data_IF_718751410033
#
_entry.id   IF_718751410033
#
_cell.length_a   1.000
_cell.length_b   1.000
_cell.length_c   1.000
_cell.angle_alpha   90.00
_cell.angle_beta   90.00
_cell.angle_gamma   90.00
#
_symmetry.space_group_name_H-M   'P 1'
#
loop_
_entity.id
_entity.type
_entity.pdbx_description
1 polymer ?
#
# COMPACT_ATOMS: atom_id res chain seq x y z
N UNK A 1 -2.82 -0.23 -18.02
CA UNK A 1 -3.90 0.54 -17.89
C UNK A 1 -5.68 -0.36 -17.14
N UNK A 2 -5.10 -0.37 -16.07
CA UNK A 2 -6.68 -1.08 -15.18
C UNK A 2 -7.39 -0.34 -15.40
N UNK A 3 -8.80 -1.03 -16.02
CA UNK A 3 -10.33 -0.79 -16.61
C UNK A 3 -11.09 0.38 -15.36
N UNK A 4 -12.06 0.92 -15.29
CA UNK A 4 -12.91 1.63 -14.66
C UNK A 4 -12.71 0.86 -12.93
N UNK A 5 -13.72 -0.64 -13.57
CA UNK A 5 -13.86 -1.35 -12.35
C UNK A 5 -12.85 -1.86 -11.35
N UNK A 6 -11.53 -1.96 -12.30
CA UNK A 6 -10.71 -2.62 -11.13
C UNK A 6 -10.33 -0.86 -9.89
N UNK A 7 -10.08 0.42 -10.48
CA UNK A 7 -10.60 1.58 -9.28
C UNK A 7 -11.37 1.48 -8.84
N UNK A 8 -12.97 1.12 -9.15
CA UNK A 8 -13.90 1.21 -8.46
C UNK A 8 -13.73 0.02 -6.77
N UNK A 9 -13.08 -1.06 -7.27
CA UNK A 9 -12.69 -1.84 -6.11
C UNK A 9 -12.06 -1.33 -5.53
N UNK A 10 -10.76 -0.92 -5.96
CA UNK A 10 -9.50 -0.24 -4.88
C UNK A 10 -9.72 0.61 -4.35
N UNK A 11 -10.92 1.68 -5.10
CA UNK A 11 -11.78 2.78 -3.91
C UNK A 11 -12.43 2.09 -2.90
N UNK A 12 -13.26 1.24 -2.89
CA UNK A 12 -13.77 0.64 -2.62
C UNK A 12 -13.32 -0.26 -1.31
N UNK A 13 -12.75 -0.62 -1.55
CA UNK A 13 -11.45 -1.32 -0.76
C UNK A 13 -11.22 -0.36 0.52
N UNK A 14 -10.54 0.92 0.40
CA UNK A 14 -10.18 2.12 0.67
C UNK A 14 -11.11 2.74 2.14
N UNK A 15 -12.35 2.77 1.34
CA UNK A 15 -13.76 3.45 1.90
C UNK A 15 -14.18 2.49 2.83
N UNK A 16 -14.48 1.24 2.55
CA UNK A 16 -14.68 0.04 3.40
C UNK A 16 -13.79 -0.16 4.47
N UNK A 17 -12.48 0.28 4.43
CA UNK A 17 -11.33 -0.16 6.04
C UNK A 17 -11.75 1.18 6.69
N UNK A 18 -11.98 2.30 6.23
CA UNK A 18 -12.26 3.53 6.64
C UNK A 18 -13.48 3.71 7.48
N UNK A 19 -14.69 2.97 6.97
CA UNK A 19 -15.56 2.87 7.84
C UNK A 19 -15.32 1.95 8.89
N UNK A 20 -15.14 0.64 8.44
CA UNK A 20 -14.75 -0.90 9.56
C UNK A 20 -13.57 0.32 10.39
N UNK A 21 -13.32 0.46 10.64
CA UNK A 21 -12.39 1.66 11.70
C UNK A 21 -13.21 2.01 12.72
N UNK A 22 -14.42 2.69 12.00
CA UNK A 22 -15.37 3.43 13.11
C UNK A 22 -15.98 2.19 13.84
N UNK A 23 -16.24 1.31 13.55
CA UNK A 23 -17.07 0.14 14.20
C UNK A 23 -16.32 -0.56 15.10
N UNK A 24 -14.59 -1.09 14.62
CA UNK A 24 -14.03 -1.86 15.52
C UNK A 24 -13.40 -0.36 16.37
N UNK A 25 -13.23 0.61 16.73
CA UNK A 25 -12.14 1.73 17.44
C UNK A 25 -13.07 0.98 19.22
N UNK A 26 -14.02 0.91 19.50
CA UNK A 26 -14.72 0.32 20.60
C UNK A 26 -13.51 -0.38 21.23
N UNK A 27 -13.23 -1.57 20.00
CA UNK A 27 -12.50 -2.97 20.32
C UNK A 27 -11.18 -3.01 20.66
N UNK A 28 -10.35 -1.46 19.83
CA UNK A 28 -9.01 -1.50 20.25
C UNK A 28 -8.85 -2.38 19.04
N UNK A 29 -9.36 -2.44 17.53
CA UNK A 29 -8.87 -3.36 16.56
C UNK A 29 -8.49 -2.20 15.62
N UNK A 30 -7.26 -2.24 15.10
CA UNK A 30 -6.66 -1.02 14.00
C UNK A 30 -7.19 -2.03 12.88
N UNK A 31 -8.02 -0.96 11.81
CA UNK A 31 -8.15 -1.28 10.13
C UNK A 31 -7.18 -0.13 9.49
N UNK A 32 -6.41 -0.78 8.83
CA UNK A 32 -5.63 0.16 7.85
C UNK A 32 -6.01 -0.59 5.84
N UNK A 33 -6.05 -0.02 4.91
CA UNK A 33 -6.09 -0.18 3.92
C UNK A 33 -4.02 -0.11 3.78
N UNK A 34 -4.01 -1.12 2.52
CA UNK A 34 -2.56 -0.93 2.62
C UNK A 34 -2.02 -1.01 0.72
N UNK A 35 -1.45 -0.11 0.85
CA UNK A 35 -1.30 0.08 -1.26
C UNK A 35 0.57 -0.54 -1.40
N UNK A 36 0.56 -1.56 -1.68
CA UNK A 36 1.56 -2.08 -1.97
C UNK A 36 2.64 -1.67 -2.56
N UNK A 37 2.09 -1.13 -3.83
CA UNK A 37 2.69 -0.80 -4.87
C UNK A 37 2.88 -1.72 -5.78
N UNK A 38 4.32 -1.52 -6.79
CA UNK A 38 4.29 -2.35 -7.91
C UNK A 38 5.45 -3.00 -6.85
N UNK A 39 4.76 -4.50 -7.26
CA UNK A 39 5.42 -6.12 -6.89
C UNK A 39 5.77 -6.36 -8.09
N UNK A 40 8.09 -7.38 -8.13
CA UNK A 40 8.41 -7.97 -8.83
C UNK A 40 7.60 -8.98 -8.46
N UNK A 41 7.14 -9.41 -9.56
CA UNK A 41 6.42 -11.02 -9.60
C UNK A 41 7.03 -11.84 -11.05
N UNK A 42 6.94 -13.03 -11.22
CA UNK A 42 7.00 -13.93 -12.63
C UNK A 42 6.56 -12.84 -13.72
N UNK A 43 4.97 -12.45 -13.55
CA UNK A 43 4.22 -12.29 -14.60
C UNK A 43 4.75 -10.71 -14.88
N UNK A 44 5.67 -10.00 -13.72
CA UNK A 44 6.28 -8.52 -14.23
C UNK A 44 7.54 -8.74 -14.84
N UNK A 45 7.71 -9.54 -14.21
CA UNK A 45 9.66 -10.13 -14.86
C UNK A 45 9.25 -10.38 -16.37
N UNK A 46 8.20 -11.34 -16.66
CA UNK A 46 7.79 -11.82 -17.98
C UNK A 46 7.45 -10.50 -19.05
N UNK A 47 6.73 -9.72 -18.56
CA UNK A 47 6.03 -8.76 -18.89
C UNK A 47 7.38 -7.49 -19.19
N UNK A 48 8.61 -7.43 -18.46
CA UNK A 48 9.45 -6.18 -18.33
C UNK A 48 10.90 -7.21 -19.57
N UNK A 49 10.72 -8.33 -19.69
CA UNK A 49 11.76 -8.61 -20.48
C UNK A 49 11.45 -8.56 -22.00
N UNK A 50 9.54 -8.02 -22.67
CA UNK A 50 9.38 -7.68 -23.51
C UNK A 50 8.96 -5.88 -23.68
N UNK A 51 9.27 -5.49 -23.01
CA UNK A 51 8.52 -3.80 -22.78
C UNK A 51 9.86 -3.18 -22.78
N UNK A 52 10.27 -1.48 -23.31
CA UNK A 52 10.78 -0.84 -23.63
C UNK A 52 12.01 -0.52 -22.68
N UNK A 53 13.03 0.09 -22.39
CA UNK A 53 13.89 0.24 -21.10
C UNK A 53 13.42 1.63 -20.39
N UNK A 54 12.10 2.31 -20.76
CA UNK A 54 11.61 2.83 -19.62
C UNK A 54 10.34 2.24 -18.58
N UNK A 55 9.99 1.39 -19.20
CA UNK A 55 9.18 0.82 -18.09
C UNK A 55 10.16 -0.41 -17.27
N UNK A 56 11.47 -0.95 -17.74
CA UNK A 56 12.99 -1.15 -17.18
C UNK A 56 13.01 -0.36 -15.86
N UNK A 57 13.48 0.63 -16.01
CA UNK A 57 14.15 1.74 -15.36
C UNK A 57 12.56 2.32 -13.86
N UNK A 58 11.37 1.93 -14.81
CA UNK A 58 10.08 2.03 -13.64
C UNK A 58 10.37 0.81 -12.76
N UNK A 59 10.60 -0.40 -12.85
CA UNK A 59 10.62 -1.79 -12.30
C UNK A 59 11.73 -1.46 -11.27
N UNK A 60 12.66 -0.66 -11.46
CA UNK A 60 14.23 -0.94 -10.90
C UNK A 60 13.68 -0.25 -9.20
N UNK A 61 12.26 0.37 -9.01
CA UNK A 61 12.06 1.13 -7.64
C UNK A 61 10.86 0.07 -6.73
N UNK A 62 10.78 -0.80 -7.67
CA UNK A 62 9.40 -2.20 -7.41
C UNK A 62 10.15 -2.89 -6.28
N UNK A 63 9.50 -3.48 -5.15
CA UNK A 63 9.64 -4.08 -4.13
C UNK A 63 9.18 -5.11 -4.50
N UNK A 64 10.17 -6.00 -3.62
CA UNK A 64 10.03 -7.78 -3.49
C UNK A 64 8.63 -8.40 -3.12
N UNK A 65 8.37 -9.93 -3.33
CA UNK A 65 6.89 -9.91 -2.98
C UNK A 65 6.63 -9.83 -1.43
N UNK A 66 7.67 -10.18 -0.62
CA UNK A 66 7.78 -10.71 0.63
C UNK A 66 7.70 -8.95 1.43
N UNK A 67 8.24 -7.83 0.85
CA UNK A 67 8.21 -6.59 1.36
C UNK A 67 6.76 -5.83 2.38
N UNK A 68 5.79 -6.52 1.45
CA UNK A 68 4.43 -6.08 1.71
C UNK A 68 3.99 -6.64 3.44
N UNK A 69 4.55 -8.22 3.74
CA UNK A 69 4.39 -8.47 4.52
C UNK A 69 5.58 -8.28 5.45
N UNK A 70 6.57 -7.85 5.48
CA UNK A 70 8.04 -7.00 6.42
C UNK A 70 6.76 -5.60 6.98
N UNK A 71 6.59 -5.02 5.73
CA UNK A 71 5.78 -3.70 6.40
C UNK A 71 4.55 -3.87 7.33
N UNK A 72 3.82 -5.03 7.01
CA UNK A 72 2.76 -4.87 7.99
C UNK A 72 3.22 -5.80 9.10
N UNK A 73 4.27 -7.01 9.91
CA UNK A 73 4.62 -7.46 10.82
C UNK A 73 5.26 -5.99 11.66
N UNK A 74 6.13 -4.85 10.97
CA UNK A 74 6.76 -4.15 11.43
C UNK A 74 5.82 -2.65 12.13
N UNK A 75 4.24 -2.67 11.45
CA UNK A 75 3.43 -1.84 11.68
C UNK A 75 2.34 -2.83 12.60
N UNK A 76 2.57 -4.29 13.10
CA UNK A 76 1.85 -4.26 14.08
C UNK A 76 2.57 -4.56 15.41
N UNK A 77 3.71 -4.17 15.13
CA UNK A 77 4.55 -4.25 16.14
C UNK A 77 4.75 -2.89 16.77
N UNK A 78 4.12 -2.05 15.44
CA UNK A 78 3.74 -0.71 16.58
C UNK A 78 3.29 -0.42 17.87
N UNK A 79 3.58 0.58 18.20
CA UNK A 79 2.49 0.93 20.16
C UNK A 79 1.17 1.84 19.45
N UNK A 80 1.75 2.67 18.03
CA UNK A 80 1.12 3.71 17.73
C UNK A 80 0.08 3.23 16.82
N UNK A 81 -0.12 2.03 16.79
CA UNK A 81 -0.74 1.61 15.08
C UNK A 81 -2.67 1.95 15.40
N UNK A 82 -3.03 2.51 16.51
CA UNK A 82 -4.42 3.23 16.53
C UNK A 82 -4.64 4.60 16.16
N UNK A 83 -3.43 4.98 15.96
CA UNK A 83 -3.63 6.80 15.46
C UNK A 83 -3.59 6.21 13.46
N UNK A 84 -3.75 5.59 13.00
CA UNK A 84 -3.33 5.06 11.61
C UNK A 84 -4.62 4.17 11.24
N UNK A 85 -5.70 3.88 12.23
CA UNK A 85 -6.84 3.18 11.95
C UNK A 85 -7.74 3.97 10.97
N UNK A 86 -8.42 3.82 10.00
CA UNK A 86 -9.04 3.78 9.21
C UNK A 86 -8.29 5.07 7.57
N UNK A 87 -6.99 4.57 7.70
CA UNK A 87 -6.20 5.51 6.65
C UNK A 87 -6.27 4.50 5.86
N UNK A 88 -5.55 5.00 4.62
CA UNK A 88 -5.18 4.19 3.29
C UNK A 88 -3.56 4.98 3.51
N UNK A 89 -2.48 3.60 3.39
CA UNK A 89 -1.00 3.95 3.77
C UNK A 89 -0.66 3.04 2.75
N UNK A 90 0.22 4.12 2.20
CA UNK A 90 1.45 3.21 1.00
C UNK A 90 3.06 2.62 1.58
N UNK A 91 2.78 1.89 1.24
CA UNK A 91 4.09 0.31 2.04
C UNK A 91 5.06 1.07 1.59
N UNK A 92 5.64 1.52 1.01
CA UNK A 92 6.90 2.10 0.85
C UNK A 92 7.15 3.47 2.03
N UNK A 93 6.09 4.07 1.91
CA UNK A 93 6.35 5.47 3.02
C UNK A 93 6.60 4.81 4.62
N UNK A 94 5.18 4.01 4.24
CA UNK A 94 5.49 3.18 6.00
C UNK A 94 6.82 2.50 6.54
N UNK A 95 7.20 1.77 5.74
CA UNK A 95 8.48 0.96 5.52
C UNK A 95 9.67 2.24 6.01
N UNK A 96 9.72 3.29 5.38
CA UNK A 96 10.47 4.63 5.70
C UNK A 96 10.12 5.27 7.49
N UNK A 97 9.02 5.08 7.13
CA UNK A 97 8.65 5.38 8.82
C UNK A 97 9.18 4.27 9.56
N UNK A 98 9.07 3.19 9.54
CA UNK A 98 9.65 2.09 10.29
C UNK A 98 11.09 1.64 10.49
N UNK A 99 11.75 2.30 9.32
CA UNK A 99 13.16 1.88 9.30
C UNK A 99 13.54 0.58 8.57
N UNK A 100 12.29 -0.16 7.96
CA UNK A 100 12.29 -1.54 6.70
C UNK A 100 12.67 -1.11 6.03
N UNK A 101 13.59 -2.27 5.82
CA UNK A 101 14.07 -2.25 4.14
C UNK A 101 13.45 -3.63 3.12
N UNK A 102 13.62 -3.46 2.39
CA UNK A 102 13.48 -4.81 1.88
C UNK A 102 14.67 -6.14 1.56
N UNK A 103 14.48 -7.42 0.99
CA UNK A 103 15.53 -8.25 1.53
C UNK A 103 16.91 -8.41 0.72
N UNK A 104 16.67 -7.17 -0.21
CA UNK A 104 18.36 -6.73 -0.89
C UNK A 104 18.61 -5.72 0.12
N UNK A 105 18.05 -5.23 1.00
CA UNK A 105 18.44 -3.79 1.94
C UNK A 105 18.00 -2.62 0.59
N UNK A 106 17.30 -2.72 0.03
CA UNK A 106 16.99 -1.61 -1.28
C UNK A 106 15.43 -0.65 -0.43
N UNK A 107 15.20 0.35 -0.25
CA UNK A 107 14.28 0.47 -0.24
C UNK A 107 13.11 0.90 -1.27
N UNK A 108 12.40 0.42 -1.37
CA UNK A 108 11.20 0.16 -2.51
C UNK A 108 10.26 2.03 -2.51
N UNK A 109 10.48 2.58 -3.68
CA UNK A 109 10.17 3.73 -4.13
C UNK A 109 8.91 4.11 -3.57
N UNK A 110 8.21 5.32 -3.31
CA UNK A 110 6.92 5.67 -3.30
C UNK A 110 5.60 6.17 -4.81
N UNK A 111 5.06 5.24 -5.54
CA UNK A 111 4.67 5.76 -6.19
C UNK A 111 3.62 6.83 -6.22
N UNK A 112 4.13 7.61 -5.02
CA UNK A 112 2.74 8.57 -5.18
C UNK A 112 2.73 9.68 -6.19
N UNK A 113 3.93 10.31 -6.32
CA UNK A 113 4.38 11.20 -7.55
C UNK A 113 3.78 11.20 -8.73
N UNK A 114 3.90 9.58 -9.06
CA UNK A 114 3.63 9.07 -10.22
C UNK A 114 1.90 8.23 -10.83
N UNK A 115 1.31 8.31 -9.65
CA UNK A 115 -0.02 7.22 -9.75
C UNK A 115 -0.86 8.74 -8.44
N UNK A 116 -0.33 9.18 -8.27
CA UNK A 116 -1.16 9.72 -6.99
C UNK A 116 -1.26 9.30 -5.72
N UNK A 117 -1.75 9.63 -4.35
CA UNK A 117 -1.79 9.27 -3.43
C UNK A 117 -3.27 8.78 -2.81
N UNK A 118 -3.56 8.10 -1.42
CA UNK A 118 -4.81 7.87 -1.00
C UNK A 118 -5.49 9.32 -0.50
N UNK A 119 -7.40 9.09 -0.87
CA UNK A 119 -7.18 9.78 -0.94
C UNK A 119 -8.02 10.04 0.68
N UNK A 120 -7.98 11.21 1.53
CA UNK A 120 -9.47 11.22 2.78
C UNK A 120 -10.14 11.18 2.50
N UNK A 121 -11.10 10.17 3.45
CA UNK A 121 -12.43 10.33 3.49
C UNK A 121 -12.82 10.96 4.84
N UNK A 122 -14.25 11.58 4.85
CA UNK A 122 -14.60 12.14 5.74
C UNK A 122 -14.91 11.23 7.00
N UNK A 123 -15.35 11.67 8.20
CA UNK A 123 -15.42 10.98 9.32
C UNK A 123 -16.88 10.35 9.45
N UNK A 124 -17.57 11.45 8.57
CA UNK A 124 -19.10 11.17 8.12
C UNK A 124 -19.49 9.44 7.73
N UNK A 125 -19.71 8.62 8.45
CA UNK A 125 -20.50 7.47 7.88
C UNK A 125 -21.88 7.69 7.86
N UNK A 126 -22.45 6.75 7.06
CA UNK A 126 -23.67 6.84 6.52
C UNK A 126 -24.08 5.79 6.39
N UNK A 127 -25.02 5.20 7.34
CA UNK A 127 -25.30 4.15 7.10
C UNK A 127 -26.79 4.30 6.62
#
# INVERSE_FOLDING_TARGET
MHGPIYGAQKAGLDKMTHDMAHDFKEYDVCAISLWSGIVLDEKTELISANMDEAYAEFLKGAASQRFAGKVIRGFYETKDKMQKTGKTLIAAELANDLDIKDLDGNQPISDREQLGGPVDFSDSVIY
#
